data_IF_002535552529
#
_entry.id   IF_002535552529
#
_cell.length_a   1.000
_cell.length_b   1.000
_cell.length_c   1.000
_cell.angle_alpha   90.00
_cell.angle_beta   90.00
_cell.angle_gamma   90.00
#
_symmetry.space_group_name_H-M   'P 1'
#
loop_
_entity.id
_entity.type
_entity.pdbx_description
1 polymer ?
#
# COMPACT_ATOMS: atom_id res chain seq x y z
N UNK A 1 7.00 -0.66 10.51
CA UNK A 1 5.60 0.25 10.90
C UNK A 1 5.52 1.58 10.77
N UNK A 2 5.13 2.50 9.63
CA UNK A 2 4.74 3.69 8.95
C UNK A 2 4.38 4.34 10.17
N UNK A 3 4.18 5.52 10.11
CA UNK A 3 3.73 6.03 11.12
C UNK A 3 2.20 6.07 11.27
N UNK A 4 1.38 5.73 11.93
CA UNK A 4 0.03 5.43 12.17
C UNK A 4 -0.31 7.27 12.15
N UNK A 5 -1.36 7.85 10.84
CA UNK A 5 -1.56 9.18 11.54
C UNK A 5 -2.20 9.82 12.19
N UNK A 6 -3.15 8.42 12.82
CA UNK A 6 -4.06 8.62 13.85
C UNK A 6 -2.80 8.89 14.92
N UNK A 7 -1.78 8.29 15.36
CA UNK A 7 -1.28 7.65 16.15
C UNK A 7 -0.33 9.22 16.65
N UNK A 8 0.08 10.08 15.13
CA UNK A 8 0.77 10.66 15.35
C UNK A 8 -0.05 12.15 15.47
N UNK A 9 -1.31 12.73 14.94
CA UNK A 9 -1.91 13.62 15.56
C UNK A 9 -2.49 13.21 16.97
N UNK A 10 -2.90 11.66 17.54
CA UNK A 10 -3.64 11.72 19.06
C UNK A 10 -2.61 11.88 20.10
N UNK A 11 -1.07 11.85 19.62
CA UNK A 11 0.19 12.20 20.41
C UNK A 11 1.21 13.67 20.18
N UNK A 12 1.49 13.43 18.91
CA UNK A 12 1.98 14.69 19.03
C UNK A 12 1.41 16.31 18.65
N UNK A 13 0.73 16.06 17.70
CA UNK A 13 -0.10 17.65 17.16
C UNK A 13 -1.10 17.44 18.40
N UNK A 14 -1.62 16.32 19.40
CA UNK A 14 -2.48 16.93 20.60
C UNK A 14 -1.77 17.61 21.07
N UNK A 15 -0.45 17.42 21.87
CA UNK A 15 0.24 17.94 22.80
C UNK A 15 0.50 19.14 22.53
N UNK A 16 1.00 19.08 21.03
CA UNK A 16 1.41 20.85 21.00
C UNK A 16 -0.17 21.89 20.84
N UNK A 17 -1.09 20.89 20.31
CA UNK A 17 -1.96 21.92 20.39
C UNK A 17 -2.43 22.22 21.72
N UNK A 18 -2.17 21.58 22.83
CA UNK A 18 -2.62 21.54 24.32
C UNK A 18 -1.21 22.93 24.45
N UNK A 19 -0.38 22.79 24.42
CA UNK A 19 0.91 24.01 25.09
C UNK A 19 0.46 25.12 24.15
N UNK A 20 0.12 25.29 23.13
CA UNK A 20 -0.67 26.16 22.59
C UNK A 20 -1.50 26.93 23.17
N UNK A 21 -2.93 26.17 23.10
CA UNK A 21 -4.04 26.98 24.25
C UNK A 21 -3.73 27.34 25.49
N UNK A 22 -2.72 26.90 26.06
CA UNK A 22 -1.91 27.14 27.43
C UNK A 22 -1.51 28.56 27.08
N UNK A 23 -0.04 29.11 26.24
CA UNK A 23 0.05 29.78 25.96
C UNK A 23 -0.23 30.85 25.84
N UNK A 24 -1.74 30.97 25.12
CA UNK A 24 -2.48 31.83 24.14
C UNK A 24 -3.80 32.40 24.87
N UNK A 25 -3.76 31.32 26.72
CA UNK A 25 -5.03 31.56 27.57
C UNK A 25 -6.68 31.56 26.84
N UNK A 26 -6.65 30.15 25.94
CA UNK A 26 -7.27 30.43 24.89
C UNK A 26 -8.69 29.71 26.20
N UNK A 27 -9.82 29.80 25.32
CA UNK A 27 -11.25 29.45 26.02
C UNK A 27 -11.06 27.96 26.20
N UNK A 28 -10.40 27.14 25.99
CA UNK A 28 -10.24 25.95 25.94
C UNK A 28 -8.88 25.47 27.58
N UNK A 29 -8.70 26.63 28.25
CA UNK A 29 -7.81 26.91 29.51
C UNK A 29 -8.84 27.11 30.72
N UNK A 30 -8.84 26.12 31.58
CA UNK A 30 -9.63 26.02 32.93
C UNK A 30 -8.37 25.90 33.93
N UNK A 31 -9.07 26.41 35.29
CA UNK A 31 -8.27 26.99 36.66
C UNK A 31 -8.62 25.79 36.89
N UNK A 32 -7.72 25.00 37.78
CA UNK A 32 -7.83 23.81 39.02
C UNK A 32 -6.49 23.95 39.72
N UNK A 33 -7.35 24.01 40.97
CA UNK A 33 -6.78 24.39 42.07
C UNK A 33 -5.93 25.48 42.17
N UNK A 34 -5.85 26.49 41.28
CA UNK A 34 -4.53 27.41 40.93
C UNK A 34 -4.06 27.10 40.12
N UNK A 35 -3.90 26.04 39.36
CA UNK A 35 -3.50 25.66 37.94
C UNK A 35 -4.09 25.63 36.82
N UNK A 36 -3.52 26.56 35.64
CA UNK A 36 -3.91 26.68 34.09
C UNK A 36 -3.59 24.94 33.89
N UNK A 37 -4.90 24.39 32.94
CA UNK A 37 -5.24 23.02 32.58
C UNK A 37 -5.89 23.10 31.34
N UNK A 38 -5.20 22.49 30.29
CA UNK A 38 -6.17 22.18 29.10
C UNK A 38 -6.16 20.72 28.58
N UNK A 39 -7.47 20.00 29.06
CA UNK A 39 -7.33 18.79 28.70
C UNK A 39 -7.47 18.30 26.95
N UNK A 40 -6.39 17.40 26.70
CA UNK A 40 -6.92 16.50 25.78
C UNK A 40 -7.24 15.77 24.64
N UNK A 41 -8.76 16.04 25.42
CA UNK A 41 -10.09 15.55 25.03
C UNK A 41 -10.83 16.88 24.54
N UNK A 42 -10.50 17.82 25.01
CA UNK A 42 -11.38 18.86 24.59
C UNK A 42 -10.73 19.59 23.32
N UNK A 43 -9.28 19.38 23.40
CA UNK A 43 -8.45 19.99 22.16
C UNK A 43 -8.48 19.03 20.59
N UNK A 44 -9.05 18.08 21.29
CA UNK A 44 -9.46 16.84 19.82
C UNK A 44 -10.74 17.01 19.41
N UNK A 45 -12.00 17.14 20.35
CA UNK A 45 -13.22 17.70 20.32
C UNK A 45 -13.09 18.93 19.41
N UNK A 46 -12.23 19.70 19.44
CA UNK A 46 -12.36 21.32 18.85
C UNK A 46 -11.67 21.44 17.47
N UNK A 47 -10.82 20.28 17.21
CA UNK A 47 -9.95 20.06 16.08
C UNK A 47 -10.05 18.24 15.73
N UNK A 48 -11.18 18.16 15.12
CA UNK A 48 -10.69 16.54 14.31
C UNK A 48 -10.46 16.15 14.12
N UNK A 49 -9.09 15.13 13.98
CA UNK A 49 -8.41 15.00 12.93
C UNK A 49 -9.25 14.59 11.65
N UNK A 50 -8.46 15.53 10.28
CA UNK A 50 -8.45 14.92 9.13
C UNK A 50 -6.74 15.30 8.38
N UNK A 51 -6.86 14.25 7.15
CA UNK A 51 -5.55 14.38 6.69
C UNK A 51 -4.94 15.82 6.19
N UNK A 52 -5.98 16.32 6.06
CA UNK A 52 -5.94 18.04 5.59
C UNK A 52 -5.60 19.11 6.32
N UNK A 53 -6.39 18.81 7.97
CA UNK A 53 -5.52 19.47 9.21
C UNK A 53 -4.69 19.04 9.22
N UNK A 54 -4.00 17.79 9.42
CA UNK A 54 -2.78 17.34 10.14
C UNK A 54 -1.69 17.85 9.36
N UNK A 55 -2.14 17.79 7.78
CA UNK A 55 -1.22 18.00 6.68
C UNK A 55 -0.83 19.89 6.96
N UNK A 56 -1.71 20.54 7.60
CA UNK A 56 -2.01 22.16 7.56
C UNK A 56 -0.95 22.40 8.52
N UNK A 57 -1.44 22.13 9.64
CA UNK A 57 -0.48 22.41 11.12
C UNK A 57 0.53 21.78 11.00
N UNK A 58 1.14 21.01 10.64
CA UNK A 58 2.53 19.85 10.36
C UNK A 58 3.36 21.26 9.35
N UNK A 59 2.55 21.39 8.35
CA UNK A 59 3.23 22.01 7.64
C UNK A 59 3.49 23.85 8.01
N UNK A 60 2.76 24.05 8.42
CA UNK A 60 3.16 25.81 9.45
C UNK A 60 3.39 25.10 10.95
N UNK A 61 4.47 24.40 11.47
CA UNK A 61 4.57 24.41 12.62
C UNK A 61 5.80 23.44 11.99
N UNK A 62 6.73 24.01 11.99
CA UNK A 62 8.79 23.95 11.71
C UNK A 62 9.15 22.71 12.30
N UNK A 63 8.71 22.46 13.76
CA UNK A 63 9.04 21.41 14.97
C UNK A 63 8.30 20.41 14.88
N UNK A 64 6.82 20.65 14.75
CA UNK A 64 6.12 19.16 14.48
C UNK A 64 6.50 18.70 13.24
N UNK A 65 6.98 19.32 12.27
CA UNK A 65 7.70 18.73 10.37
C UNK A 65 8.61 18.46 11.01
N UNK A 66 9.81 18.72 11.80
CA UNK A 66 10.74 18.01 12.31
C UNK A 66 10.31 16.62 12.97
N UNK A 67 9.78 16.72 14.24
CA UNK A 67 9.40 15.62 14.89
C UNK A 67 8.82 14.61 13.76
N UNK A 68 8.20 14.89 13.06
CA UNK A 68 7.08 14.07 12.02
C UNK A 68 8.21 13.46 11.25
N UNK A 69 9.38 14.07 10.54
CA UNK A 69 9.93 13.06 10.11
C UNK A 69 11.28 12.84 10.74
N UNK A 70 11.34 12.98 11.75
CA UNK A 70 12.22 12.05 12.92
C UNK A 70 11.65 10.76 13.72
N UNK A 71 9.98 11.01 13.78
CA UNK A 71 9.50 9.85 14.05
C UNK A 71 9.16 8.69 12.77
N UNK A 72 9.00 9.82 11.42
CA UNK A 72 8.96 8.63 10.33
C UNK A 72 10.04 7.85 10.06
N UNK A 73 11.54 8.87 10.07
CA UNK A 73 12.82 8.14 9.83
C UNK A 73 13.15 6.85 11.13
N UNK A 74 12.55 7.17 12.40
CA UNK A 74 12.57 6.09 13.34
C UNK A 74 11.96 5.23 13.20
N UNK A 75 10.77 4.94 12.41
CA UNK A 75 10.05 3.58 12.29
C UNK A 75 9.99 3.26 10.87
N UNK A 76 11.14 3.86 10.25
CA UNK A 76 11.46 3.36 8.58
C UNK A 76 12.93 2.88 8.90
N UNK A 77 13.31 1.85 9.65
CA UNK A 77 14.50 1.01 9.03
C UNK A 77 14.58 0.72 7.58
N UNK A 78 13.99 1.72 6.24
CA UNK A 78 13.85 1.75 4.67
C UNK A 78 13.71 2.99 4.68
N UNK A 79 15.02 3.81 4.99
CA UNK A 79 15.36 4.92 4.10
C UNK A 79 15.49 4.85 2.21
N UNK A 80 14.11 5.01 2.10
CA UNK A 80 13.88 5.71 0.83
C UNK A 80 12.55 6.43 1.37
N UNK A 81 12.73 7.55 1.52
CA UNK A 81 12.00 8.65 0.76
C UNK A 81 12.50 9.90 2.19
N UNK A 82 13.81 10.88 1.11
CA UNK A 82 13.97 11.93 1.72
C UNK A 82 13.25 13.15 1.67
N UNK A 83 13.76 14.36 2.09
CA UNK A 83 12.69 15.76 1.45
C UNK A 83 13.29 16.51 0.43
N UNK A 84 13.62 15.88 -0.82
CA UNK A 84 13.97 15.91 -1.85
C UNK A 84 12.98 15.19 -2.69
N UNK A 85 12.08 13.96 -2.22
CA UNK A 85 11.38 13.17 -2.69
C UNK A 85 10.50 14.30 -3.49
N UNK A 86 10.32 13.12 -4.83
CA UNK A 86 8.77 13.86 -5.70
C UNK A 86 7.85 13.58 -4.87
N UNK A 87 6.73 14.29 -4.93
CA UNK A 87 5.36 13.77 -4.63
C UNK A 87 5.19 12.46 -4.82
N UNK A 88 3.44 12.00 -4.82
CA UNK A 88 3.86 10.59 -5.33
C UNK A 88 2.88 10.34 -6.42
N UNK A 89 2.11 11.69 -7.39
CA UNK A 89 2.41 12.40 -8.17
C UNK A 89 2.98 12.33 -8.88
N UNK A 90 4.44 12.88 -8.65
CA UNK A 90 5.43 12.95 -9.62
C UNK A 90 6.42 11.47 -9.08
N UNK A 91 6.40 10.90 -8.29
CA UNK A 91 6.81 9.37 -8.49
C UNK A 91 6.08 8.71 -9.63
N UNK A 92 4.04 8.05 -9.70
CA UNK A 92 4.13 8.01 -10.44
C UNK A 92 3.91 8.30 -11.74
N UNK A 93 4.51 9.71 -12.08
CA UNK A 93 4.56 10.34 -13.66
C UNK A 93 6.03 9.70 -13.73
N UNK A 94 6.98 9.47 -13.08
CA UNK A 94 8.00 9.01 -13.08
C UNK A 94 8.37 7.44 -13.78
N UNK A 95 7.23 6.69 -13.01
CA UNK A 95 7.33 4.88 -13.51
C UNK A 95 6.85 4.64 -14.63
N UNK A 96 5.66 5.61 -15.08
CA UNK A 96 4.53 5.21 -16.38
C UNK A 96 5.18 5.27 -17.61
N UNK A 97 6.45 5.76 -17.60
CA UNK A 97 7.40 6.11 -19.05
C UNK A 97 8.48 4.53 -18.48
N UNK A 98 8.65 4.29 -17.56
CA UNK A 98 10.04 3.46 -17.41
C UNK A 98 9.03 1.67 -18.03
N UNK A 99 7.91 1.69 -18.19
CA UNK A 99 7.30 -0.02 -18.62
C UNK A 99 7.65 0.15 -19.97
N UNK A 100 7.69 0.80 -21.07
CA UNK A 100 8.15 1.10 -22.76
C UNK A 100 9.70 0.87 -22.65
N UNK A 101 10.44 1.52 -21.55
CA UNK A 101 12.03 1.34 -21.62
C UNK A 101 12.45 -0.06 -21.45
N UNK A 102 11.72 -0.72 -20.36
CA UNK A 102 12.37 -2.19 -19.81
C UNK A 102 12.17 -2.98 -21.06
N UNK A 103 12.85 -3.41 -21.77
CA UNK A 103 12.65 -4.71 -22.57
C UNK A 103 11.72 -6.40 -21.75
N UNK A 104 11.36 -6.54 -22.63
CA UNK A 104 10.33 -8.44 -22.21
C UNK A 104 11.66 -9.29 -22.50
N UNK A 105 11.30 -10.27 -21.66
CA UNK A 105 12.00 -11.68 -21.71
C UNK A 105 12.96 -11.13 -20.59
N UNK A 106 13.75 -12.83 -20.18
CA UNK A 106 14.48 -13.12 -19.16
C UNK A 106 15.94 -12.25 -18.78
N UNK A 107 16.73 -11.35 -19.90
CA UNK A 107 17.73 -10.75 -19.58
C UNK A 107 17.23 -9.27 -19.06
N UNK A 108 15.96 -8.75 -19.50
CA UNK A 108 15.72 -7.42 -18.52
C UNK A 108 14.59 -7.96 -17.08
N UNK A 109 14.05 -9.34 -16.69
CA UNK A 109 13.48 -9.61 -15.67
C UNK A 109 13.62 -8.93 -14.42
N UNK A 110 14.82 -8.83 -14.00
CA UNK A 110 15.26 -7.98 -12.57
C UNK A 110 14.67 -6.59 -12.60
N UNK A 111 15.08 -5.59 -14.16
CA UNK A 111 14.92 -5.07 -14.20
C UNK A 111 12.88 -4.64 -14.14
N UNK A 112 12.36 -5.19 -14.32
CA UNK A 112 10.81 -5.50 -14.35
C UNK A 112 10.63 -5.74 -13.25
N UNK A 113 11.34 -6.47 -12.46
CA UNK A 113 10.67 -7.39 -11.03
C UNK A 113 10.77 -5.85 -10.30
N UNK A 114 12.12 -4.90 -10.27
CA UNK A 114 12.26 -3.67 -9.33
C UNK A 114 11.19 -2.59 -10.08
N UNK A 115 10.82 -2.64 -11.35
CA UNK A 115 9.69 -1.61 -11.90
C UNK A 115 8.67 -1.96 -11.00
N UNK A 116 8.11 -3.21 -11.25
CA UNK A 116 6.50 -3.70 -10.48
C UNK A 116 6.93 -3.70 -9.08
N UNK A 117 7.81 -4.01 -8.70
CA UNK A 117 8.19 -3.49 -7.14
C UNK A 117 8.19 -1.99 -6.57
N UNK A 118 8.57 -1.08 -6.87
CA UNK A 118 8.28 0.56 -6.98
C UNK A 118 6.81 0.88 -7.62
N UNK A 119 6.83 0.20 -8.11
CA UNK A 119 5.14 0.90 -8.85
C UNK A 119 3.99 0.02 -8.28
N UNK A 120 3.76 -0.96 -7.63
CA UNK A 120 3.01 -1.20 -7.06
C UNK A 120 2.98 -0.99 -5.10
N UNK A 121 3.87 -0.47 -4.90
CA UNK A 121 4.37 0.22 -3.67
C UNK A 121 3.59 1.95 -3.92
N UNK A 122 3.79 2.38 -4.79
CA UNK A 122 3.44 3.77 -5.20
C UNK A 122 1.97 3.55 -5.00
N UNK A 123 1.38 2.78 -6.19
CA UNK A 123 -0.03 2.46 -6.27
C UNK A 123 -0.59 1.90 -4.85
N UNK A 124 -0.24 1.34 -3.61
CA UNK A 124 -0.87 0.57 -2.89
C UNK A 124 -0.63 1.05 -1.68
N UNK A 125 0.72 2.29 -1.38
CA UNK A 125 0.49 3.06 0.08
C UNK A 125 -0.73 3.60 0.16
N UNK A 126 -1.12 3.85 1.35
CA UNK A 126 -0.47 2.89 2.45
C UNK A 126 -1.14 1.64 2.92
N UNK A 127 -2.01 0.66 2.15
CA UNK A 127 -2.39 -0.68 2.67
C UNK A 127 -1.37 -1.64 2.34
N UNK A 128 -0.83 -1.62 1.46
CA UNK A 128 0.29 -2.50 1.15
C UNK A 128 1.44 -2.06 1.38
N UNK A 129 2.42 -2.12 2.43
CA UNK A 129 3.57 -2.08 2.63
C UNK A 129 4.84 -2.89 3.26
N UNK A 130 5.91 -2.60 3.46
CA UNK A 130 7.20 -3.41 3.62
C UNK A 130 7.39 -4.45 2.05
N UNK A 131 7.48 -4.15 1.38
CA UNK A 131 8.03 -4.55 0.41
C UNK A 131 9.33 -5.52 0.55
N UNK A 132 9.02 -6.52 0.61
CA UNK A 132 9.93 -7.54 0.54
C UNK A 132 10.30 -8.36 -1.01
N UNK A 133 11.26 -7.99 -1.78
CA UNK A 133 12.36 -8.59 -2.66
C UNK A 133 12.55 -9.68 -2.93
N UNK A 134 12.35 -10.73 -3.37
CA UNK A 134 13.04 -12.32 -3.76
C UNK A 134 13.28 -12.72 -2.13
N UNK A 135 11.85 -13.16 -1.26
CA UNK A 135 11.75 -13.87 -0.29
C UNK A 135 11.75 -15.25 -0.15
N UNK A 136 13.00 -15.57 0.31
CA UNK A 136 12.96 -17.06 0.72
C UNK A 136 12.40 -17.80 1.24
N UNK A 137 11.79 -19.44 0.81
CA UNK A 137 10.87 -20.14 1.37
C UNK A 137 11.51 -21.52 1.30
N UNK A 138 11.27 -22.04 2.51
CA UNK A 138 11.53 -23.69 2.47
C UNK A 138 13.08 -23.98 2.35
N UNK A 139 14.01 -22.81 3.54
CA UNK A 139 15.23 -23.10 3.31
C UNK A 139 16.18 -22.66 1.89
N UNK A 140 15.60 -21.55 1.22
CA UNK A 140 15.95 -21.62 -0.15
C UNK A 140 15.52 -22.17 -1.24
N UNK A 141 15.23 -22.85 -0.79
CA UNK A 141 14.30 -24.08 -1.96
C UNK A 141 13.50 -23.26 -3.06
N UNK A 142 12.78 -22.09 -2.55
CA UNK A 142 11.48 -21.33 -3.03
C UNK A 142 12.19 -20.01 -3.04
N UNK A 143 11.18 -19.42 -3.81
CA UNK A 143 11.67 -17.39 -3.68
C UNK A 143 10.10 -16.92 -3.97
N UNK A 144 9.47 -16.16 -3.44
CA UNK A 144 8.48 -15.35 -4.34
C UNK A 144 9.26 -13.95 -4.54
N UNK A 145 8.59 -13.75 -5.86
CA UNK A 145 9.78 -12.19 -5.76
C UNK A 145 9.14 -10.93 -5.44
N UNK A 146 7.93 -10.78 -4.94
CA UNK A 146 7.49 -9.82 -3.76
C UNK A 146 6.73 -10.12 -2.69
N UNK A 147 6.68 -9.74 -1.82
CA UNK A 147 5.67 -10.21 -0.45
C UNK A 147 5.73 -8.78 0.13
N UNK A 148 4.24 -8.42 0.36
CA UNK A 148 4.11 -7.04 0.83
C UNK A 148 3.45 -7.43 2.24
N UNK A 149 3.63 -6.58 3.28
CA UNK A 149 2.54 -6.47 4.57
C UNK A 149 1.22 -5.81 4.21
N UNK A 150 0.12 -6.52 4.66
CA UNK A 150 -1.10 -6.12 4.43
C UNK A 150 -1.65 -5.24 5.69
N UNK A 151 -1.62 -3.64 5.74
CA UNK A 151 -1.52 -3.01 6.76
C UNK A 151 -2.87 -1.75 6.69
N UNK A 152 -3.63 -2.40 5.32
CA UNK A 152 -4.69 -1.63 4.90
C UNK A 152 -6.11 -1.53 6.34
N UNK A 153 -6.57 -0.76 6.82
CA UNK A 153 -7.14 -0.06 7.73
C UNK A 153 -8.75 -0.55 6.60
N UNK A 154 -9.14 -0.02 5.63
CA UNK A 154 -10.21 -0.17 4.95
C UNK A 154 -9.86 -0.16 3.49
N UNK A 155 -10.74 -0.53 2.43
CA UNK A 155 -10.99 -0.76 1.35
C UNK A 155 -10.25 -2.25 0.94
N UNK A 156 -10.52 -2.22 -0.31
CA UNK A 156 -9.90 -3.64 -0.77
C UNK A 156 -9.03 -4.56 -0.13
N UNK A 157 -8.35 -4.10 0.34
CA UNK A 157 -6.96 -5.17 0.75
C UNK A 157 -7.16 -5.37 2.13
N UNK A 158 -8.28 -4.34 3.54
CA UNK A 158 -8.31 -4.84 4.81
C UNK A 158 -9.66 -5.77 4.36
N UNK A 159 -11.01 -5.89 3.40
CA UNK A 159 -11.57 -6.97 2.98
C UNK A 159 -11.04 -8.22 2.46
N UNK A 160 -9.80 -7.94 1.80
CA UNK A 160 -9.34 -9.56 1.69
C UNK A 160 -8.90 -10.05 3.17
N UNK A 161 -7.71 -9.47 3.82
CA UNK A 161 -7.18 -9.65 5.12
C UNK A 161 -8.54 -10.13 6.32
N UNK A 162 -9.75 -9.92 5.70
CA UNK A 162 -10.34 -9.98 6.81
C UNK A 162 -11.36 -10.95 6.88
N UNK A 163 -11.51 -11.30 5.37
CA UNK A 163 -12.53 -12.28 5.08
C UNK A 163 -11.72 -13.12 5.27
N UNK A 164 -12.56 -14.91 5.55
CA UNK A 164 -11.97 -16.03 6.01
C UNK A 164 -11.70 -16.96 4.76
N UNK A 165 -11.78 -16.67 3.66
CA UNK A 165 -11.74 -17.68 2.16
C UNK A 165 -9.84 -16.81 2.45
N UNK A 166 -9.88 -15.57 2.27
CA UNK A 166 -8.50 -14.89 1.86
C UNK A 166 -7.53 -14.98 3.30
N UNK A 167 -8.03 -14.34 4.14
CA UNK A 167 -6.85 -14.14 5.02
C UNK A 167 -5.45 -13.13 4.51
N UNK A 168 -5.72 -12.35 4.04
CA UNK A 168 -4.58 -12.08 3.07
C UNK A 168 -3.48 -11.04 4.21
N UNK A 169 -3.08 -11.61 5.13
CA UNK A 169 -2.70 -11.00 5.82
C UNK A 169 -0.78 -10.41 5.31
N UNK A 170 -0.64 -11.05 4.07
CA UNK A 170 0.55 -10.58 3.15
C UNK A 170 -0.22 -10.66 2.21
N UNK A 171 0.46 -10.04 0.91
CA UNK A 171 0.14 -10.21 -0.40
C UNK A 171 1.25 -10.46 -1.50
N UNK A 172 1.13 -11.63 -1.33
CA UNK A 172 2.21 -12.24 -2.53
C UNK A 172 1.84 -11.86 -4.15
N UNK A 173 3.06 -11.57 -4.81
CA UNK A 173 3.20 -11.12 -5.98
C UNK A 173 4.34 -11.72 -6.83
N UNK A 174 4.21 -12.50 -7.68
CA UNK A 174 4.30 -13.24 -8.98
C UNK A 174 4.43 -12.24 -10.17
N UNK A 175 6.57 -12.05 -10.71
CA UNK A 175 6.19 -10.88 -11.73
C UNK A 175 6.90 -11.53 -13.29
N UNK A 176 5.94 -11.52 -14.15
CA UNK A 176 6.09 -11.98 -15.30
C UNK A 176 6.99 -11.11 -16.98
N UNK A 177 8.27 -11.12 -16.72
CA UNK A 177 8.24 -10.54 -17.20
C UNK A 177 8.77 -11.11 -18.72
N UNK A 178 7.51 -11.86 -19.38
CA UNK A 178 7.50 -11.96 -21.00
C UNK A 178 6.23 -11.42 -21.34
N UNK A 179 6.36 -11.82 -22.81
CA UNK A 179 5.13 -11.49 -23.88
C UNK A 179 4.32 -12.90 -24.48
N UNK A 180 4.79 -13.97 -23.83
CA UNK A 180 3.46 -15.61 -23.42
C UNK A 180 2.64 -15.29 -22.43
N UNK A 181 1.51 -15.40 -22.99
CA UNK A 181 0.39 -15.71 -21.80
C UNK A 181 0.98 -16.55 -20.51
N UNK A 182 0.17 -16.05 -19.50
CA UNK A 182 0.64 -16.69 -18.45
C UNK A 182 -0.06 -18.18 -17.94
N UNK A 183 0.53 -19.33 -17.91
CA UNK A 183 0.22 -20.81 -18.28
C UNK A 183 -0.08 -21.56 -16.90
N UNK A 184 -0.33 -22.53 -16.97
CA UNK A 184 -0.79 -22.96 -15.46
C UNK A 184 0.23 -22.90 -14.89
N UNK A 185 1.54 -23.24 -15.01
CA UNK A 185 2.65 -23.36 -14.19
C UNK A 185 2.93 -22.12 -13.44
N UNK A 186 2.36 -20.70 -13.82
CA UNK A 186 2.50 -19.87 -13.15
C UNK A 186 1.95 -19.48 -12.00
N UNK A 187 0.71 -19.90 -12.07
CA UNK A 187 -0.68 -19.89 -11.64
C UNK A 187 -0.24 -21.05 -10.09
N UNK A 188 0.07 -22.41 -10.67
CA UNK A 188 0.32 -23.20 -9.84
C UNK A 188 1.40 -23.13 -8.67
N UNK A 189 2.38 -21.98 -9.35
CA UNK A 189 3.82 -21.35 -8.41
C UNK A 189 3.36 -20.64 -7.48
N UNK A 190 2.26 -19.74 -7.78
CA UNK A 190 1.44 -18.28 -7.12
C UNK A 190 0.62 -19.43 -5.95
N UNK A 191 -0.10 -19.92 -6.29
CA UNK A 191 -0.74 -21.14 -5.57
C UNK A 191 -0.32 -21.94 -4.75
N UNK A 192 1.00 -22.54 -5.31
CA UNK A 192 1.75 -23.21 -4.07
C UNK A 192 2.72 -21.91 -2.85
N UNK A 193 2.56 -20.27 -2.99
CA UNK A 193 2.81 -19.97 -2.18
C UNK A 193 2.08 -19.63 -0.51
N UNK A 194 0.79 -19.82 -1.01
CA UNK A 194 -0.46 -19.40 -0.28
C UNK A 194 -0.29 -20.39 0.60
N UNK A 195 -0.25 -20.05 2.15
CA UNK A 195 -0.66 -20.96 3.52
C UNK A 195 -1.52 -19.96 4.41
N UNK A 196 -1.77 -20.79 5.72
CA UNK A 196 -2.60 -20.02 6.77
C UNK A 196 -2.08 -18.58 7.22
N UNK A 197 -0.68 -18.53 7.17
CA UNK A 197 0.25 -17.62 7.88
C UNK A 197 0.40 -16.24 7.10
N UNK A 198 0.37 -16.49 5.07
CA UNK A 198 0.82 -15.76 4.62
C UNK A 198 -0.60 -15.03 4.29
N UNK A 199 -1.81 -16.36 3.94
CA UNK A 199 -3.13 -16.26 3.27
C UNK A 199 -3.32 -16.94 2.10
N UNK A 200 -4.13 -16.32 1.37
CA UNK A 200 -5.02 -16.98 -0.06
C UNK A 200 -4.80 -16.23 -1.12
N UNK A 201 -4.66 -15.08 -0.94
CA UNK A 201 -4.72 -13.69 -1.76
C UNK A 201 -3.30 -13.84 -2.37
N UNK A 202 -3.24 -13.54 -3.92
CA UNK A 202 -2.37 -13.01 -4.48
C UNK A 202 -1.98 -11.97 -6.11
N UNK A 203 -1.39 -11.59 -6.51
CA UNK A 203 -1.20 -10.65 -7.64
C UNK A 203 -0.59 -11.59 -8.51
N UNK A 204 -0.32 -11.65 -9.73
CA UNK A 204 0.53 -11.75 -10.78
C UNK A 204 0.17 -10.64 -11.60
N UNK A 205 1.60 -10.21 -12.16
CA UNK A 205 2.03 -8.68 -12.83
C UNK A 205 2.31 -9.46 -14.38
N UNK A 206 2.16 -8.89 -15.31
CA UNK A 206 2.93 -9.36 -16.73
C UNK A 206 2.77 -8.39 -17.74
N UNK A 207 3.10 -8.41 -18.90
CA UNK A 207 3.87 -7.48 -19.97
C UNK A 207 2.39 -6.94 -20.55
N UNK A 208 1.66 -8.70 -21.38
CA UNK A 208 0.48 -8.73 -21.78
C UNK A 208 -0.67 -9.88 -21.29
N UNK A 209 -2.23 -9.83 -21.89
CA UNK A 209 -2.82 -11.18 -21.97
C UNK A 209 -3.31 -10.93 -22.83
N UNK A 210 -2.74 -12.22 -23.75
CA UNK A 210 -3.48 -12.49 -25.31
C UNK A 210 -5.00 -13.29 -25.23
N UNK A 211 -4.89 -14.15 -24.27
CA UNK A 211 -5.83 -14.70 -24.21
C UNK A 211 -6.60 -14.56 -22.72
N UNK A 212 -6.94 -13.45 -22.44
CA UNK A 212 -7.86 -13.17 -20.76
C UNK A 212 -8.95 -13.73 -20.78
N UNK A 213 -9.93 -14.67 -22.09
CA UNK A 213 -10.83 -14.90 -21.36
C UNK A 213 -10.85 -16.82 -20.69
N UNK A 214 -9.65 -17.62 -21.07
CA UNK A 214 -8.75 -18.59 -20.65
C UNK A 214 -8.13 -18.21 -19.84
N UNK A 215 -7.45 -17.58 -19.46
CA UNK A 215 -7.10 -17.09 -18.05
C UNK A 215 -7.90 -16.31 -16.71
N UNK A 216 -8.84 -16.19 -17.33
CA UNK A 216 -10.14 -15.37 -16.14
C UNK A 216 -10.75 -17.05 -15.59
N UNK A 217 -11.14 -17.73 -16.99
CA UNK A 217 -11.66 -18.84 -16.66
C UNK A 217 -10.78 -20.17 -15.41
N UNK A 218 -9.46 -19.87 -15.84
CA UNK A 218 -8.18 -20.81 -14.79
C UNK A 218 -7.77 -20.03 -13.38
N UNK A 219 -8.42 -18.54 -13.16
CA UNK A 219 -8.51 -17.93 -12.28
C UNK A 219 -9.70 -18.40 -11.18
N UNK A 220 -10.85 -18.29 -11.98
CA UNK A 220 -12.09 -18.50 -11.28
C UNK A 220 -12.01 -20.18 -10.83
N UNK A 221 -11.65 -21.34 -11.52
CA UNK A 221 -11.55 -22.15 -11.32
C UNK A 221 -10.75 -22.44 -9.94
N UNK A 222 -9.32 -21.96 -9.80
CA UNK A 222 -9.18 -21.67 -8.65
C UNK A 222 -9.25 -21.49 -7.44
N UNK A 223 -10.41 -20.21 -7.80
CA UNK A 223 -10.87 -19.87 -6.63
C UNK A 223 -12.26 -20.69 -6.27
N UNK A 224 -13.15 -20.71 -7.69
CA UNK A 224 -13.89 -21.46 -6.64
C UNK A 224 -13.35 -22.95 -5.45
N UNK A 225 -12.23 -23.46 -6.04
CA UNK A 225 -11.78 -24.84 -5.22
C UNK A 225 -11.29 -24.57 -4.41
N UNK A 226 -11.34 -23.15 -3.87
CA UNK A 226 -10.69 -22.53 -3.10
C UNK A 226 -9.05 -22.63 -2.39
N UNK A 227 -8.18 -22.76 -3.81
CA UNK A 227 -7.00 -22.84 -3.60
C UNK A 227 -6.36 -21.83 -3.56
N UNK A 228 -7.36 -20.22 -3.82
CA UNK A 228 -6.49 -19.09 -3.75
C UNK A 228 -7.60 -18.53 -4.50
N UNK A 229 -7.30 -17.04 -4.62
CA UNK A 229 -7.66 -15.84 -5.30
C UNK A 229 -6.92 -14.84 -6.01
N UNK A 230 -6.47 -15.03 -7.14
CA UNK A 230 -5.13 -14.42 -7.90
C UNK A 230 -5.92 -13.19 -8.63
N UNK A 231 -5.22 -12.18 -8.49
CA UNK A 231 -5.69 -10.77 -9.44
C UNK A 231 -4.34 -10.70 -10.80
N UNK A 232 -4.89 -10.91 -12.05
CA UNK A 232 -3.88 -10.64 -12.95
C UNK A 232 -3.51 -9.07 -13.22
N UNK A 233 -2.57 -8.41 -13.03
CA UNK A 233 -2.55 -6.97 -13.30
C UNK A 233 -1.63 -6.90 -14.54
N UNK A 234 -1.89 -6.52 -16.02
CA UNK A 234 -0.58 -6.14 -16.98
C UNK A 234 -0.41 -5.26 -17.00
N UNK A 235 0.50 -4.15 -17.97
CA UNK A 235 1.39 -3.12 -18.26
C UNK A 235 0.30 -2.17 -17.82
N UNK A 236 -0.55 -2.40 -18.95
CA UNK A 236 -1.86 -1.70 -19.27
C UNK A 236 -2.63 -1.32 -18.03
N UNK A 237 -3.01 -1.86 -16.76
CA UNK A 237 -3.62 -2.16 -15.93
C UNK A 237 -2.56 -1.22 -14.74
N UNK A 238 -1.67 -1.54 -14.64
CA UNK A 238 -0.95 -0.73 -14.25
C UNK A 238 -0.85 0.44 -14.06
N UNK A 239 -0.59 0.75 -15.73
CA UNK A 239 0.30 2.29 -15.80
C UNK A 239 -1.51 3.02 -15.68
N UNK A 240 -2.63 2.26 -15.75
CA UNK A 240 -4.17 3.35 -16.13
C UNK A 240 -3.93 3.68 -13.88
N UNK A 241 -4.35 2.58 -13.72
CA UNK A 241 -3.76 3.00 -11.90
C UNK A 241 -2.91 3.57 -11.46
N UNK A 242 -1.62 3.97 -12.22
CA UNK A 242 -0.86 4.64 -11.77
C UNK A 242 -1.00 6.23 -12.45
N UNK A 243 -1.62 6.31 -13.00
CA UNK A 243 -2.36 7.56 -13.64
C UNK A 243 -3.29 8.48 -12.58
N UNK A 244 -4.34 7.38 -12.31
CA UNK A 244 -5.36 7.39 -11.14
C UNK A 244 -4.80 7.66 -10.02
N UNK A 245 -3.54 7.65 -9.37
CA UNK A 245 -3.00 7.54 -8.44
C UNK A 245 -2.35 8.98 -8.32
N UNK A 246 -1.65 9.41 -9.54
CA UNK A 246 -1.64 10.49 -9.80
C UNK A 246 -2.41 11.93 -9.75
N UNK A 247 -3.59 11.78 -10.48
CA UNK A 247 -4.48 12.90 -10.19
C UNK A 247 -5.42 12.17 -9.01
N UNK A 248 -5.11 11.21 -7.93
CA UNK A 248 -5.83 11.08 -6.82
C UNK A 248 -6.87 10.86 -6.76
N UNK A 249 -7.35 9.90 -7.70
CA UNK A 249 -8.20 9.26 -7.88
C UNK A 249 -8.43 7.80 -7.90
N UNK A 250 -8.10 7.58 -6.01
CA UNK A 250 -8.00 6.23 -5.45
C UNK A 250 -9.11 4.94 -5.49
N UNK A 251 -10.49 6.26 -5.31
CA UNK A 251 -11.78 5.36 -5.75
C UNK A 251 -11.62 4.32 -7.51
N UNK A 252 -11.01 4.85 -8.10
CA UNK A 252 -10.78 4.09 -9.38
C UNK A 252 -10.41 2.82 -9.38
N UNK A 253 -9.34 3.03 -8.61
CA UNK A 253 -8.20 2.27 -8.32
C UNK A 253 -8.63 1.05 -7.41
N UNK A 254 -9.59 1.43 -6.55
CA UNK A 254 -10.42 0.15 -5.66
C UNK A 254 -11.49 -0.18 -6.29
N UNK A 255 -12.03 0.69 -7.49
CA UNK A 255 -13.42 0.05 -8.06
C UNK A 255 -12.65 -0.93 -8.94
N UNK A 256 -11.36 -0.89 -9.61
CA UNK A 256 -10.50 -1.61 -10.45
C UNK A 256 -10.43 -3.25 -9.78
N UNK A 257 -9.89 -3.14 -8.90
CA UNK A 257 -9.65 -4.27 -8.16
C UNK A 257 -10.67 -5.07 -7.52
N UNK A 258 -11.44 -4.35 -7.32
CA UNK A 258 -12.68 -4.86 -6.71
C UNK A 258 -14.04 -6.08 -7.92
N UNK A 259 -13.69 -4.75 -8.77
CA UNK A 259 -14.35 -5.56 -10.65
C UNK A 259 -13.18 -6.80 -10.66
N UNK A 260 -12.10 -6.66 -10.65
CA UNK A 260 -11.43 -8.04 -10.99
C UNK A 260 -11.50 -8.99 -9.81
N UNK A 261 -11.68 -8.25 -8.30
CA UNK A 261 -12.27 -9.58 -7.95
C UNK A 261 -13.00 -10.64 -7.53
N UNK A 262 -14.59 -9.40 -8.25
CA UNK A 262 -15.72 -10.39 -8.29
C UNK A 262 -15.66 -11.26 -9.29
N UNK A 263 -15.05 -10.75 -10.82
CA UNK A 263 -14.85 -12.16 -12.12
C UNK A 263 -14.54 -13.10 -11.56
N UNK A 264 -13.75 -13.17 -10.38
CA UNK A 264 -13.48 -14.54 -9.70
C UNK A 264 -14.00 -15.54 -9.21
N UNK A 265 -15.22 -14.71 -8.88
CA UNK A 265 -16.77 -15.60 -7.92
C UNK A 265 -18.10 -15.58 -8.46
N UNK A 266 -17.55 -14.93 -9.72
CA UNK A 266 -18.55 -15.26 -10.71
C UNK A 266 -18.83 -16.19 -11.33
#
# INVERSE_FOLDING_TARGET
MSLNSQEFYNKQITDFLVAENLKANSSLVQTIKGVSVVYKKDVREANPPSKNFTAEIVLANPELLKLYKELAKRHSSLAVFNDEDPSVTAICGRLVPLFNQIPTGAKAASDYHNLITGALTALFYPDLIQPHKEWEIHDGRKRIDIVFTNAADDGFFAQRRDDRATRANTVVVECKNYTSDIHNQEIDQLLGRFDKNRGYFGIITCRNIEDKVTLEKRLRDAATRHQGYIVALTDKDIIEMLDWKASLNDDAIRAKLFGMYRALLA
#
